data_IF_547881183946
#
_entry.id   IF_547881183946
#
_cell.length_a   1.000
_cell.length_b   1.000
_cell.length_c   1.000
_cell.angle_alpha   90.00
_cell.angle_beta   90.00
_cell.angle_gamma   90.00
#
_symmetry.space_group_name_H-M   'P 1'
#
loop_
_entity.id
_entity.type
_entity.pdbx_description
1 polymer ?
#
# COMPACT_ATOMS: atom_id res chain seq x y z
N UNK A 1 -8.28 24.61 9.51
CA UNK A 1 -7.36 24.62 8.81
C UNK A 1 -6.44 23.14 9.21
N UNK A 2 -7.28 22.16 10.25
CA UNK A 2 -6.70 21.22 10.89
C UNK A 2 -7.03 19.53 10.35
N UNK A 3 -7.95 19.57 9.90
CA UNK A 3 -8.15 18.39 9.07
C UNK A 3 -7.47 17.74 7.99
N UNK A 4 -6.92 18.81 7.61
CA UNK A 4 -5.80 18.86 6.31
C UNK A 4 -4.73 18.03 6.88
N UNK A 5 -4.60 18.50 7.60
CA UNK A 5 -2.93 18.14 9.12
C UNK A 5 -3.07 16.66 9.55
N UNK A 6 -4.81 16.40 9.84
CA UNK A 6 -5.15 15.46 10.99
C UNK A 6 -4.66 14.27 9.39
N UNK A 7 -5.16 14.37 8.47
CA UNK A 7 -5.15 13.43 7.44
C UNK A 7 -3.47 13.13 6.71
N UNK A 8 -2.83 14.22 6.72
CA UNK A 8 -1.97 14.41 6.79
C UNK A 8 -0.77 13.36 7.24
N UNK A 9 -1.04 13.56 8.74
CA UNK A 9 -0.42 12.88 9.79
C UNK A 9 -0.85 11.44 9.44
N UNK A 10 -1.85 11.34 9.61
CA UNK A 10 -2.82 9.67 9.20
C UNK A 10 -1.85 9.14 7.86
N UNK A 11 -1.84 9.81 6.66
CA UNK A 11 -1.36 9.21 5.80
C UNK A 11 0.79 9.13 5.94
N UNK A 12 1.07 9.48 6.95
CA UNK A 12 2.14 9.49 7.25
C UNK A 12 2.60 8.37 8.20
N UNK A 13 1.76 8.39 9.24
CA UNK A 13 1.72 7.17 10.03
C UNK A 13 1.55 5.83 9.45
N UNK A 14 0.85 6.12 8.22
CA UNK A 14 0.44 4.63 7.46
C UNK A 14 1.67 4.10 6.37
N UNK A 15 2.31 5.66 5.72
CA UNK A 15 3.51 5.05 5.35
C UNK A 15 4.46 4.73 6.27
N UNK A 16 4.40 5.06 7.26
CA UNK A 16 5.56 4.62 8.47
C UNK A 16 5.37 3.18 8.82
N UNK A 17 4.29 2.21 8.55
CA UNK A 17 4.37 1.10 8.25
C UNK A 17 4.21 0.51 7.40
N UNK A 18 4.70 0.98 5.86
CA UNK A 18 5.28 0.64 4.22
C UNK A 18 5.45 -1.03 4.25
N UNK A 19 6.14 -1.66 5.56
CA UNK A 19 6.48 -2.95 4.89
C UNK A 19 4.97 -3.65 5.44
N UNK A 20 4.62 -3.27 6.33
CA UNK A 20 3.27 -4.09 6.36
C UNK A 20 2.07 -4.04 5.22
N UNK A 21 2.11 -2.71 4.62
CA UNK A 21 1.49 -2.38 3.38
C UNK A 21 1.50 -3.29 2.13
N UNK A 22 2.78 -3.43 2.25
CA UNK A 22 3.60 -4.23 1.04
C UNK A 22 2.96 -5.94 1.50
N UNK A 23 3.21 -6.23 2.65
CA UNK A 23 2.82 -7.65 3.04
C UNK A 23 1.34 -7.55 2.69
N UNK A 24 0.69 -7.11 3.60
CA UNK A 24 -1.19 -6.89 2.96
C UNK A 24 -1.53 -7.03 1.31
N UNK A 25 -0.47 -5.93 0.53
CA UNK A 25 -0.84 -6.11 -0.91
C UNK A 25 -0.49 -7.20 -1.31
N UNK A 26 0.25 -7.98 -1.42
CA UNK A 26 1.19 -9.17 -1.63
C UNK A 26 0.32 -10.48 -1.15
N UNK A 27 -0.53 -10.54 -0.01
CA UNK A 27 -1.52 -11.51 0.40
C UNK A 27 -2.79 -11.30 -0.19
N UNK A 28 -3.51 -10.27 -0.42
CA UNK A 28 -4.27 -9.69 -1.42
C UNK A 28 -4.60 -10.39 -2.52
N UNK A 29 -3.35 -10.01 -3.34
CA UNK A 29 -3.00 -10.32 -4.59
C UNK A 29 -2.82 -11.54 -4.77
N UNK A 30 -2.24 -12.67 -3.91
CA UNK A 30 -2.60 -13.64 -3.58
C UNK A 30 -4.03 -14.81 -3.55
N UNK A 31 -4.63 -13.74 -2.82
CA UNK A 31 -5.78 -14.74 -2.84
C UNK A 31 -6.79 -13.84 -3.85
N UNK A 32 -6.96 -13.14 -4.88
CA UNK A 32 -7.56 -12.42 -6.16
C UNK A 32 -6.67 -12.90 -7.01
N UNK A 33 -5.07 -13.68 -7.20
CA UNK A 33 -4.87 -14.60 -8.14
C UNK A 33 -5.72 -16.03 -8.38
N UNK A 34 -5.92 -16.50 -7.02
CA UNK A 34 -6.58 -17.75 -6.98
C UNK A 34 -8.10 -17.23 -7.32
N UNK A 35 -9.14 -16.30 -7.60
CA UNK A 35 -10.11 -16.30 -7.32
C UNK A 35 -11.14 -16.02 -8.55
N UNK A 36 -10.84 -14.39 -8.81
CA UNK A 36 -11.75 -13.95 -10.13
C UNK A 36 -10.88 -12.93 -10.90
N UNK A 37 -9.56 -11.90 -10.79
CA UNK A 37 -9.14 -11.13 -11.49
C UNK A 37 -7.73 -11.30 -11.65
N UNK A 38 -7.04 -11.72 -12.57
CA UNK A 38 -5.49 -11.57 -12.99
C UNK A 38 -4.72 -9.60 -13.34
N UNK A 39 -5.88 -9.08 -13.72
CA UNK A 39 -6.31 -7.68 -13.77
C UNK A 39 -5.85 -6.73 -12.36
N UNK A 40 -6.72 -7.29 -11.62
CA UNK A 40 -6.51 -6.39 -9.91
C UNK A 40 -5.51 -7.01 -9.45
N UNK A 41 -5.54 -8.38 -9.41
CA UNK A 41 -3.92 -8.76 -8.37
C UNK A 41 -2.40 -8.16 -9.02
N UNK A 42 -2.67 -7.62 -10.57
CA UNK A 42 -1.47 -6.94 -10.80
C UNK A 42 -1.44 -5.33 -10.02
N UNK A 43 -2.42 -5.10 -10.04
CA UNK A 43 -2.83 -3.36 -9.76
C UNK A 43 -2.54 -3.90 -8.45
N UNK A 44 -2.37 -4.30 -7.75
CA UNK A 44 -2.31 -4.96 -6.15
C UNK A 44 -0.69 -4.58 -5.47
N UNK A 45 -0.25 -5.47 -6.94
CA UNK A 45 1.71 -5.59 -6.99
C UNK A 45 1.93 -4.35 -7.36
N UNK A 46 1.63 -3.59 -8.41
CA UNK A 46 2.04 -2.17 -9.11
C UNK A 46 1.52 -1.23 -7.62
N UNK A 47 0.63 -1.34 -6.63
CA UNK A 47 0.47 -0.60 -5.45
C UNK A 47 1.52 -0.89 -4.36
N UNK A 48 1.68 -2.13 -4.54
CA UNK A 48 3.09 -2.91 -3.14
C UNK A 48 4.21 -2.71 -3.75
N UNK A 49 4.76 -1.56 -4.96
CA UNK A 49 5.93 -1.55 -5.60
C UNK A 49 6.05 0.10 -4.90
N UNK A 50 4.86 1.04 -5.54
CA UNK A 50 5.05 2.14 -5.34
C UNK A 50 4.60 2.70 -3.42
N UNK A 51 3.94 1.68 -2.87
CA UNK A 51 4.16 2.32 -1.09
C UNK A 51 5.72 1.63 -0.93
N UNK A 52 6.48 0.48 -1.33
CA UNK A 52 7.88 0.09 -0.71
C UNK A 52 8.83 1.53 -1.34
N UNK A 53 8.79 1.57 -2.78
CA UNK A 53 9.46 2.35 -3.32
C UNK A 53 9.34 4.25 -2.34
N UNK A 54 8.16 4.52 -2.34
CA UNK A 54 7.58 5.96 -1.47
C UNK A 54 7.81 5.63 -0.08
N UNK A 55 8.03 4.55 0.69
CA UNK A 55 8.25 4.33 2.20
C UNK A 55 9.85 4.67 2.13
N UNK A 56 10.47 3.66 0.94
CA UNK A 56 12.24 3.80 1.21
C UNK A 56 12.60 5.39 1.18
N UNK A 57 12.17 6.04 0.21
CA UNK A 57 12.34 7.59 -0.04
C UNK A 57 11.97 8.17 1.75
N UNK A 58 11.42 7.68 2.46
CA UNK A 58 10.67 8.00 4.07
C UNK A 58 11.52 7.83 4.55
N UNK A 59 12.14 6.96 4.73
CA UNK A 59 13.41 6.17 5.36
C UNK A 59 14.69 6.60 5.37
#
# INVERSE_FOLDING_TARGET
>A
MIIHSGIEAYLLLLLSMWPVLIVLCIGMSLAFYGVLMRKTAITFIVIAIITGVLGWFYT
#
